data_IF_679385854767
#
_entry.id   IF_679385854767
#
_cell.length_a   1.000
_cell.length_b   1.000
_cell.length_c   1.000
_cell.angle_alpha   90.00
_cell.angle_beta   90.00
_cell.angle_gamma   90.00
#
_symmetry.space_group_name_H-M   'P 1'
#
loop_
_entity.id
_entity.type
_entity.pdbx_description
1 polymer ?
#
# COMPACT_ATOMS: atom_id res chain seq x y z
N UNK A 1 -16.00 -5.33 -21.02
CA UNK A 1 -15.05 -5.98 -20.14
C UNK A 1 -14.56 -5.00 -19.37
N UNK A 2 -14.00 -5.14 -18.11
CA UNK A 2 -14.72 -5.50 -16.56
C UNK A 2 -13.99 -4.37 -15.92
N UNK A 3 -14.37 -3.91 -14.64
CA UNK A 3 -14.40 -2.89 -13.77
C UNK A 3 -13.04 -3.86 -12.68
N UNK A 4 -12.11 -4.87 -12.88
CA UNK A 4 -11.61 -5.27 -12.22
C UNK A 4 -10.15 -5.05 -11.71
N UNK A 5 -9.15 -3.97 -13.08
CA UNK A 5 -8.18 -4.08 -13.21
C UNK A 5 -8.35 -2.83 -11.23
N UNK A 6 -8.88 -1.96 -10.88
CA UNK A 6 -8.84 -1.18 -9.68
C UNK A 6 -9.12 -1.83 -8.77
N UNK A 7 -8.17 -1.44 -7.48
CA UNK A 7 -8.68 -1.91 -6.05
C UNK A 7 -10.04 -0.94 -6.02
N UNK A 8 -11.46 -1.64 -5.02
CA UNK A 8 -12.61 -0.66 -4.60
C UNK A 8 -11.73 0.04 -3.38
N UNK A 9 -10.90 0.01 -2.70
CA UNK A 9 -10.52 0.51 -1.27
C UNK A 9 -9.41 1.77 -1.59
N UNK A 10 -8.72 1.46 -2.61
CA UNK A 10 -7.53 2.18 -2.71
C UNK A 10 -7.67 3.14 -3.93
N UNK A 11 -8.19 2.74 -5.27
CA UNK A 11 -7.70 2.95 -6.77
C UNK A 11 -6.92 2.54 -7.43
N UNK A 12 -6.36 1.53 -6.71
CA UNK A 12 -4.86 1.10 -7.45
C UNK A 12 -5.32 0.34 -8.19
N UNK A 13 -4.08 0.52 -8.98
CA UNK A 13 -4.26 -0.55 -10.20
C UNK A 13 -3.99 -2.14 -9.21
N UNK A 14 -4.88 -3.85 -9.68
CA UNK A 14 -4.98 -4.67 -9.08
C UNK A 14 -3.94 -5.56 -9.83
N UNK A 15 -4.40 -5.16 -11.21
CA UNK A 15 -3.51 -6.03 -12.24
C UNK A 15 -2.49 -5.88 -12.23
N UNK A 16 -1.68 -5.81 -11.42
CA UNK A 16 -0.07 -6.07 -12.10
C UNK A 16 1.00 -7.41 -11.11
N UNK A 17 2.00 -7.54 -11.81
CA UNK A 17 2.33 -8.86 -11.74
C UNK A 17 2.52 -9.28 -10.07
N UNK A 18 3.39 -8.07 -9.56
CA UNK A 18 3.36 -8.12 -8.03
C UNK A 18 1.88 -8.85 -7.00
N UNK A 19 0.89 -8.49 -8.20
CA UNK A 19 -0.33 -9.40 -7.33
C UNK A 19 -0.66 -10.65 -7.84
N UNK A 20 0.50 -11.08 -9.33
CA UNK A 20 -0.32 -12.31 -9.70
C UNK A 20 0.63 -13.82 -8.84
N UNK A 21 -0.43 -14.70 -8.60
CA UNK A 21 0.13 -15.76 -8.29
C UNK A 21 1.07 -16.62 -8.55
N UNK A 22 1.58 -16.38 -10.56
CA UNK A 22 2.50 -16.88 -10.81
C UNK A 22 4.07 -16.23 -10.97
N UNK A 23 3.40 -14.73 -9.83
CA UNK A 23 4.70 -13.80 -10.15
C UNK A 23 5.74 -14.10 -8.89
N UNK A 24 7.27 -14.46 -9.43
CA UNK A 24 7.93 -15.24 -8.55
C UNK A 24 9.64 -14.30 -8.76
N UNK A 25 9.83 -13.84 -8.22
CA UNK A 25 11.05 -12.45 -8.54
C UNK A 25 12.79 -13.72 -8.72
N UNK A 26 12.39 -14.60 -8.66
CA UNK A 26 13.65 -15.79 -8.56
C UNK A 26 13.76 -16.62 -9.72
N UNK A 27 12.33 -16.41 -10.46
CA UNK A 27 11.94 -16.93 -12.41
C UNK A 27 13.04 -15.87 -13.18
N UNK A 28 13.09 -16.80 -14.30
CA UNK A 28 14.10 -15.88 -15.48
C UNK A 28 13.29 -14.20 -15.85
N UNK A 29 11.63 -14.66 -16.22
CA UNK A 29 11.08 -13.43 -15.91
C UNK A 29 9.92 -13.02 -15.01
N UNK A 30 10.65 -12.89 -13.68
CA UNK A 30 10.14 -12.70 -12.98
C UNK A 30 8.37 -13.16 -12.80
N UNK A 31 8.54 -14.59 -13.37
CA UNK A 31 7.09 -15.12 -13.91
C UNK A 31 7.78 -16.85 -14.00
N UNK A 32 6.98 -17.68 -13.12
CA UNK A 32 6.64 -18.79 -13.50
C UNK A 32 6.17 -19.52 -14.21
N UNK A 33 5.27 -19.09 -15.05
CA UNK A 33 4.64 -19.42 -16.29
C UNK A 33 5.53 -18.80 -17.80
N UNK A 34 6.65 -20.12 -17.98
CA UNK A 34 7.52 -19.44 -19.50
C UNK A 34 6.35 -18.76 -20.77
N UNK A 35 5.56 -19.64 -20.68
CA UNK A 35 4.81 -19.04 -22.12
C UNK A 35 4.43 -17.29 -22.04
N UNK A 36 3.91 -17.28 -20.75
CA UNK A 36 3.47 -15.60 -20.36
C UNK A 36 4.18 -14.27 -20.64
N UNK A 37 3.57 -13.17 -21.63
CA UNK A 37 4.51 -11.81 -22.10
C UNK A 37 5.72 -11.53 -20.83
N UNK A 38 6.36 -11.18 -21.29
CA UNK A 38 7.28 -10.17 -20.34
C UNK A 38 6.59 -9.14 -20.32
N UNK A 39 6.13 -9.12 -18.80
CA UNK A 39 6.37 -7.49 -18.31
C UNK A 39 7.60 -6.96 -18.20
N UNK A 40 7.75 -5.38 -18.04
CA UNK A 40 8.91 -5.12 -17.48
C UNK A 40 8.76 -4.30 -16.55
N UNK A 41 7.75 -4.04 -16.53
CA UNK A 41 6.93 -2.87 -15.02
C UNK A 41 6.28 -3.88 -14.40
N UNK A 42 6.80 -4.02 -13.34
CA UNK A 42 5.75 -5.14 -12.24
C UNK A 42 4.84 -4.95 -11.47
N UNK A 43 5.14 -3.45 -11.14
CA UNK A 43 4.40 -2.93 -10.24
C UNK A 43 3.55 -2.47 -10.77
N UNK A 44 3.61 -1.77 -12.65
CA UNK A 44 2.41 -1.19 -13.28
C UNK A 44 1.08 -2.30 -13.92
N UNK A 45 -0.01 -1.50 -14.19
CA UNK A 45 -1.02 -2.45 -14.63
C UNK A 45 -0.60 -2.73 -15.84
N UNK A 46 -1.29 -4.30 -16.32
CA UNK A 46 -0.37 -5.34 -16.94
C UNK A 46 -1.81 -5.69 -18.40
N UNK A 47 -1.52 -6.55 -19.12
CA UNK A 47 -2.61 -7.10 -19.92
C UNK A 47 -2.31 -8.62 -20.16
N UNK A 48 -1.50 -9.07 -19.33
CA UNK A 48 -1.05 -10.11 -19.20
C UNK A 48 -2.18 -11.41 -19.29
N UNK A 49 -2.79 -12.64 -20.25
CA UNK A 49 -3.50 -13.07 -20.69
C UNK A 49 -3.03 -14.28 -19.18
N UNK A 50 -1.89 -14.47 -18.84
CA UNK A 50 -2.06 -15.57 -17.66
C UNK A 50 -1.97 -15.36 -16.32
N UNK A 51 -2.74 -13.95 -16.59
CA UNK A 51 -2.68 -12.94 -15.09
C UNK A 51 -4.03 -14.01 -14.17
N UNK A 52 -3.60 -13.98 -13.05
CA UNK A 52 -4.39 -14.86 -12.21
C UNK A 52 -4.05 -14.12 -10.52
N UNK A 53 -4.91 -13.60 -9.71
CA UNK A 53 -4.80 -12.62 -9.00
C UNK A 53 -4.27 -13.95 -8.32
N UNK A 54 -3.40 -13.50 -6.84
CA UNK A 54 -3.32 -14.29 -6.25
C UNK A 54 -3.87 -14.51 -4.61
N UNK A 55 -3.66 -15.07 -3.64
CA UNK A 55 -4.62 -15.55 -3.04
C UNK A 55 -4.82 -14.35 -1.83
N UNK A 56 -6.08 -13.53 -1.85
CA UNK A 56 -6.35 -12.39 -0.66
C UNK A 56 -5.39 -12.81 0.77
N UNK A 57 -4.68 -12.52 1.20
CA UNK A 57 -4.34 -12.23 2.59
C UNK A 57 -5.56 -11.51 3.33
N UNK A 58 -6.83 -12.37 3.71
CA UNK A 58 -7.31 -11.15 4.32
C UNK A 58 -6.99 -11.13 5.55
N UNK A 59 -7.72 -9.98 5.94
CA UNK A 59 -6.82 -9.58 7.57
C UNK A 59 -7.39 -10.64 8.54
N UNK A 60 -5.77 -11.57 8.73
CA UNK A 60 -5.76 -12.39 9.83
C UNK A 60 -5.91 -11.86 11.14
N UNK A 61 -6.71 -11.52 12.68
CA UNK A 61 -6.83 -11.51 13.76
C UNK A 61 -6.09 -10.27 13.87
N UNK A 62 -6.50 -9.43 14.52
CA UNK A 62 -5.85 -8.14 14.47
C UNK A 62 -5.37 -7.85 16.09
N UNK A 63 -5.93 -8.55 17.12
CA UNK A 63 -5.68 -8.56 17.90
C UNK A 63 -4.25 -8.66 18.59
N UNK A 64 -3.94 -10.10 18.30
CA UNK A 64 -2.27 -11.11 18.37
C UNK A 64 -1.52 -10.00 17.57
N UNK A 65 -1.45 -9.24 16.96
CA UNK A 65 -0.70 -9.08 15.69
C UNK A 65 -0.31 -7.82 16.94
N UNK A 66 -1.58 -7.19 17.03
CA UNK A 66 -1.04 -5.74 17.48
C UNK A 66 -0.06 -5.90 19.00
N UNK A 67 -0.51 -6.73 20.29
CA UNK A 67 -0.48 -7.06 20.95
C UNK A 67 1.16 -7.44 21.20
N UNK A 68 2.01 -8.28 19.62
CA UNK A 68 3.18 -8.79 19.88
C UNK A 68 3.81 -7.69 19.46
N UNK A 69 3.34 -6.58 18.77
CA UNK A 69 3.92 -5.38 18.14
C UNK A 69 4.13 -4.16 19.31
N UNK A 70 3.05 -3.88 20.25
CA UNK A 70 3.09 -3.26 21.45
C UNK A 70 4.26 -4.09 22.32
N UNK A 71 4.17 -4.96 22.48
CA UNK A 71 5.58 -5.79 23.33
C UNK A 71 6.98 -5.47 23.03
N UNK A 72 7.19 -5.32 21.72
CA UNK A 72 8.46 -5.08 20.88
C UNK A 72 8.98 -3.61 21.59
N UNK A 73 8.27 -2.74 21.59
CA UNK A 73 8.00 -1.41 21.47
C UNK A 73 8.07 -0.50 23.05
N UNK A 74 7.61 -1.77 23.94
CA UNK A 74 7.55 -1.42 25.85
C UNK A 74 8.46 -1.37 26.51
N UNK A 75 9.54 -2.19 25.20
CA UNK A 75 10.88 -2.56 26.65
C UNK A 75 11.68 -1.07 26.52
N UNK A 76 11.57 0.26 25.80
CA UNK A 76 12.30 1.00 25.46
C UNK A 76 11.89 2.58 25.08
N UNK A 77 10.56 2.95 25.66
CA UNK A 77 9.80 3.92 25.57
C UNK A 77 9.29 4.55 26.67
N UNK A 78 9.58 5.63 27.21
CA UNK A 78 8.70 6.28 28.37
C UNK A 78 7.19 6.68 26.99
N UNK A 79 5.72 6.51 28.13
CA UNK A 79 4.49 6.70 27.31
C UNK A 79 4.24 8.59 26.33
N UNK A 80 4.51 8.25 25.47
CA UNK A 80 4.16 9.15 24.59
C UNK A 80 2.63 8.66 24.27
N UNK A 81 1.74 10.03 25.16
CA UNK A 81 0.52 10.27 24.71
C UNK A 81 0.30 10.53 23.80
N UNK A 82 -1.35 9.99 23.15
CA UNK A 82 -1.60 10.21 21.92
C UNK A 82 -1.59 11.82 21.48
N UNK A 83 -0.68 11.92 20.59
CA UNK A 83 -0.54 13.14 19.82
C UNK A 83 -1.31 12.82 18.65
N UNK A 84 -2.50 13.21 18.91
CA UNK A 84 -3.54 13.86 17.97
C UNK A 84 -2.75 14.54 16.88
N UNK A 85 -2.36 14.71 15.44
CA UNK A 85 -1.68 15.47 14.72
C UNK A 85 -3.29 16.69 14.69
N UNK A 86 -3.14 17.82 15.55
CA UNK A 86 -3.77 18.92 15.56
C UNK A 86 -3.29 19.89 14.43
N UNK A 87 -4.10 19.41 13.08
CA UNK A 87 -3.96 20.28 11.71
C UNK A 87 -4.31 22.10 12.44
N UNK A 88 -3.24 22.63 12.25
CA UNK A 88 -3.41 24.03 13.40
C UNK A 88 -2.33 24.75 13.25
N UNK A 89 -1.70 24.75 12.22
CA UNK A 89 -0.61 25.99 11.32
C UNK A 89 -1.35 27.02 10.65
N UNK A 90 -1.95 26.40 9.73
CA UNK A 90 -2.87 27.18 8.24
C UNK A 90 -3.61 28.61 8.82
N UNK A 91 -4.13 28.55 9.85
CA UNK A 91 -5.21 29.84 9.86
C UNK A 91 -4.02 30.80 10.94
N UNK A 92 -2.86 30.64 11.46
CA UNK A 92 -2.12 31.94 11.77
C UNK A 92 -1.15 32.39 10.65
N UNK A 93 -1.08 31.52 9.43
CA UNK A 93 -0.52 32.14 8.33
C UNK A 93 -1.01 32.63 7.71
N UNK A 94 -2.42 32.94 7.55
CA UNK A 94 -3.34 33.35 6.21
C UNK A 94 -3.73 34.44 7.24
N UNK A 95 -3.80 34.96 8.71
CA UNK A 95 -3.85 36.10 9.26
C UNK A 95 -2.74 37.11 9.13
N UNK A 96 -1.67 36.51 9.07
CA UNK A 96 0.04 37.44 8.55
C UNK A 96 -0.01 37.98 7.63
N UNK A 97 -0.29 36.75 6.34
CA UNK A 97 -0.20 37.34 4.70
C UNK A 97 -1.26 38.50 4.86
N UNK A 98 -1.95 38.32 5.10
CA UNK A 98 -3.47 39.26 4.66
C UNK A 98 -3.13 40.66 5.57
N UNK A 99 -2.71 40.56 6.89
CA UNK A 99 -1.77 41.96 7.41
C UNK A 99 -0.83 42.49 6.55
N UNK A 100 0.65 41.87 6.24
CA UNK A 100 1.64 42.18 5.18
C UNK A 100 1.52 42.59 4.04
N UNK A 101 0.09 42.73 3.59
CA UNK A 101 0.03 42.95 2.24
C UNK A 101 -0.74 44.04 1.75
N UNK A 102 -0.92 45.50 2.97
CA UNK A 102 -0.79 46.53 2.92
C UNK A 102 0.29 47.29 2.68
#
# INVERSE_FOLDING_TARGET
MARSSECPGCRRDARVCLNCKFYDPGASRACREEQAEWVKEKDRSNFCSYFSPGASVGKAATDTARSKLDALFAKGAEPAAPSTPTGGGFAADLAKFLKDKR
#
